data_IF_283142902427
#
_entry.id   IF_283142902427
#
_cell.length_a   1.000
_cell.length_b   1.000
_cell.length_c   1.000
_cell.angle_alpha   90.00
_cell.angle_beta   90.00
_cell.angle_gamma   90.00
#
_symmetry.space_group_name_H-M   'P 1'
#
loop_
_entity.id
_entity.type
_entity.pdbx_description
1 polymer ?
#
# COMPACT_ATOMS: atom_id res chain seq x y z
N UNK A 1 1.16 12.07 7.91
CA UNK A 1 0.57 11.62 6.54
C UNK A 1 0.14 10.56 5.99
N UNK A 2 -0.27 10.48 5.06
CA UNK A 2 -0.72 9.15 4.45
C UNK A 2 -1.39 9.67 2.79
N UNK A 3 -0.58 8.42 2.02
CA UNK A 3 -0.88 8.21 0.97
C UNK A 3 -2.75 8.48 0.11
N UNK A 4 -3.50 9.17 0.17
CA UNK A 4 -4.86 9.77 0.39
C UNK A 4 -4.88 9.89 -0.86
N UNK A 5 -4.49 10.81 -1.98
CA UNK A 5 -4.90 10.93 -3.47
C UNK A 5 -6.12 10.40 -4.10
N UNK A 6 -6.99 10.80 -4.38
CA UNK A 6 -8.26 10.39 -4.89
C UNK A 6 -7.59 8.92 -6.16
N UNK A 7 -8.43 8.37 -6.33
CA UNK A 7 -8.27 6.92 -7.40
C UNK A 7 -7.33 5.99 -6.60
N UNK A 8 -6.26 5.93 -6.76
CA UNK A 8 -6.10 4.31 -6.73
C UNK A 8 -5.46 4.56 -5.03
N UNK A 9 -4.72 5.72 -4.68
CA UNK A 9 -4.25 5.75 -3.30
C UNK A 9 -5.44 6.15 -2.38
N UNK A 10 -6.63 6.68 -2.37
CA UNK A 10 -7.60 6.55 -1.52
C UNK A 10 -8.11 4.61 -1.16
N UNK A 11 -8.29 3.79 -2.18
CA UNK A 11 -8.47 2.33 -2.68
C UNK A 11 -7.24 2.01 -1.56
N UNK A 12 -6.21 2.03 -1.62
CA UNK A 12 -5.21 1.57 -0.74
C UNK A 12 -5.24 1.76 0.18
N UNK A 13 -6.02 3.00 0.92
CA UNK A 13 -5.50 3.58 2.14
C UNK A 13 -6.68 3.01 3.08
N UNK A 14 -7.97 2.89 2.47
CA UNK A 14 -8.75 1.61 2.64
C UNK A 14 -8.76 0.62 3.14
N UNK A 15 -8.00 -0.26 2.14
CA UNK A 15 -7.60 -1.61 2.35
C UNK A 15 -6.15 -1.49 3.25
N UNK A 16 -5.38 -1.12 4.17
CA UNK A 16 -4.45 -1.44 5.20
C UNK A 16 -6.13 -0.94 6.11
N UNK A 17 -6.46 -0.04 6.67
CA UNK A 17 -7.14 -0.31 8.07
C UNK A 17 -8.35 -1.27 7.79
N UNK A 18 -8.75 -1.78 6.47
CA UNK A 18 -10.13 -2.43 6.32
C UNK A 18 -9.05 -3.76 6.95
N UNK A 19 -8.12 -4.28 6.43
CA UNK A 19 -7.64 -5.04 6.79
C UNK A 19 -7.06 -5.45 8.27
N UNK A 20 -6.59 -4.16 8.96
CA UNK A 20 -6.18 -4.01 10.29
C UNK A 20 -8.17 -4.34 11.21
N UNK A 21 -9.11 -4.11 10.62
CA UNK A 21 -10.20 -4.20 11.10
C UNK A 21 -10.81 -5.77 10.99
N UNK A 22 -9.84 -6.87 10.33
CA UNK A 22 -10.37 -7.98 10.42
C UNK A 22 -11.28 -8.29 9.02
N UNK A 23 -11.49 -7.12 7.81
CA UNK A 23 -12.66 -7.45 6.82
C UNK A 23 -11.58 -8.15 5.67
N UNK A 24 -12.69 -8.77 4.69
CA UNK A 24 -12.26 -9.59 3.75
C UNK A 24 -12.72 -9.44 2.74
N UNK A 25 -11.83 -8.98 1.92
CA UNK A 25 -12.75 -8.15 0.39
C UNK A 25 -13.57 -8.97 -0.72
N UNK A 26 -13.46 -10.59 -0.42
CA UNK A 26 -14.80 -11.45 -0.98
C UNK A 26 -15.20 -12.30 -0.23
N UNK A 27 -16.02 -12.70 -0.51
CA UNK A 27 -16.40 -13.69 0.40
C UNK A 27 -15.70 -15.32 -0.04
N UNK A 28 -15.74 -16.25 1.18
CA UNK A 28 -14.78 -17.33 0.47
C UNK A 28 -14.69 -17.83 -0.25
N UNK A 29 -14.24 -18.23 -1.20
CA UNK A 29 -13.67 -19.02 -2.41
C UNK A 29 -14.83 -18.27 -3.61
N UNK A 30 -15.13 -17.65 -3.42
CA UNK A 30 -16.00 -16.49 -4.76
C UNK A 30 -15.16 -15.33 -4.88
N UNK A 31 -15.94 -14.74 -6.27
CA UNK A 31 -15.34 -13.19 -6.23
C UNK A 31 -16.38 -12.40 -6.20
N UNK A 32 -17.40 -12.76 -4.73
CA UNK A 32 -18.16 -11.38 -4.60
C UNK A 32 -17.91 -11.04 -3.75
N UNK A 33 -17.82 -9.44 -3.73
CA UNK A 33 -17.40 -8.90 -2.92
C UNK A 33 -17.98 -8.66 -1.32
N UNK A 34 -17.24 -8.04 -0.57
CA UNK A 34 -17.65 -8.44 0.78
C UNK A 34 -17.16 -7.10 1.93
N UNK A 35 -16.84 -6.21 0.93
CA UNK A 35 -16.56 -4.79 1.73
C UNK A 35 -17.87 -4.09 2.19
N UNK A 36 -18.56 -4.15 1.97
CA UNK A 36 -19.46 -3.34 2.80
C UNK A 36 -20.47 -4.58 3.54
N UNK A 37 -19.52 -4.13 4.70
CA UNK A 37 -19.47 -4.90 5.90
C UNK A 37 -19.41 -4.09 7.91
N UNK A 38 -19.28 -4.91 8.41
CA UNK A 38 -19.08 -4.20 9.62
C UNK A 38 -17.52 -3.43 9.87
N UNK A 39 -17.14 -4.13 9.24
CA UNK A 39 -15.17 -3.99 9.08
C UNK A 39 -14.99 -2.79 8.03
N UNK A 40 -15.81 -3.10 6.93
CA UNK A 40 -15.92 -1.58 6.07
C UNK A 40 -16.01 -0.12 6.50
N UNK A 41 -17.51 -0.20 7.47
CA UNK A 41 -17.79 0.48 7.94
C UNK A 41 -17.01 1.20 8.97
N UNK A 42 -16.53 0.42 9.64
CA UNK A 42 -15.18 0.65 11.18
C UNK A 42 -13.77 1.53 10.16
N UNK A 43 -13.39 0.46 9.10
CA UNK A 43 -12.60 1.06 8.42
C UNK A 43 -12.78 2.37 7.75
N UNK A 44 -14.14 2.86 7.24
CA UNK A 44 -14.27 3.82 6.93
C UNK A 44 -14.43 5.22 7.20
N UNK A 45 -14.81 4.61 8.82
CA UNK A 45 -14.69 5.48 10.12
C UNK A 45 -13.63 6.21 10.96
N UNK A 46 -12.63 5.36 10.68
CA UNK A 46 -11.14 5.15 11.23
C UNK A 46 -10.41 5.96 10.01
N UNK A 47 -10.70 5.79 8.74
CA UNK A 47 -9.98 6.53 7.99
C UNK A 47 -10.90 7.96 8.02
N UNK A 48 -12.00 8.60 8.22
CA UNK A 48 -12.12 9.81 8.48
C UNK A 48 -11.72 10.29 10.12
N UNK A 49 -11.31 9.78 11.12
CA UNK A 49 -10.82 10.35 12.47
C UNK A 49 -9.40 10.57 11.71
N UNK A 50 -8.81 9.56 11.08
CA UNK A 50 -7.60 9.97 10.62
C UNK A 50 -7.14 11.58 9.74
N UNK A 51 -8.13 11.46 9.00
CA UNK A 51 -8.48 12.95 7.92
C UNK A 51 -8.28 13.89 8.67
N UNK A 52 -9.10 13.73 9.99
CA UNK A 52 -9.06 15.19 10.75
C UNK A 52 -7.57 15.65 11.27
N UNK A 53 -6.32 14.74 11.25
CA UNK A 53 -5.23 15.06 11.73
C UNK A 53 -4.89 15.44 10.69
N UNK A 54 -4.77 14.62 9.07
CA UNK A 54 -4.24 14.88 8.06
C UNK A 54 -4.12 16.49 7.41
N UNK A 55 -3.02 16.71 6.37
CA UNK A 55 -2.71 17.31 5.53
C UNK A 55 -4.54 18.09 5.05
N UNK A 56 -4.69 19.60 4.94
CA UNK A 56 -6.20 19.94 4.30
C UNK A 56 -6.44 19.27 3.19
N UNK A 57 -5.38 19.41 2.26
CA UNK A 57 -5.19 18.95 0.64
C UNK A 57 -5.31 17.28 0.34
N UNK A 58 -5.28 16.21 1.55
CA UNK A 58 -4.76 14.90 1.25
C UNK A 58 -5.29 14.02 0.19
N UNK A 59 -6.36 14.64 -0.35
CA UNK A 59 -6.78 13.96 -1.26
C UNK A 59 -5.84 14.43 -2.92
N UNK A 60 -5.28 14.78 -2.66
CA UNK A 60 -4.19 15.38 -3.31
C UNK A 60 -2.98 14.37 -3.64
N UNK A 61 -2.57 13.84 -2.48
CA UNK A 61 -1.40 13.66 -1.60
C UNK A 61 -0.99 12.06 -2.24
N UNK A 62 -0.32 11.75 -3.16
CA UNK A 62 0.52 10.68 -3.26
C UNK A 62 1.68 10.27 -2.45
N UNK A 63 2.35 9.48 -3.08
CA UNK A 63 3.94 9.12 -2.45
C UNK A 63 4.87 10.09 -2.41
N UNK A 64 4.88 10.84 -3.30
CA UNK A 64 5.67 11.88 -2.95
C UNK A 64 5.80 12.88 -2.58
N UNK A 65 4.19 13.25 -3.12
CA UNK A 65 4.16 14.34 -2.12
C UNK A 65 3.93 14.51 -0.36
N UNK A 66 3.64 13.10 0.34
CA UNK A 66 3.93 12.77 1.60
C UNK A 66 5.41 12.41 1.84
N UNK A 67 6.30 11.87 1.27
CA UNK A 67 7.53 12.20 1.34
C UNK A 67 7.94 13.39 1.48
N UNK A 68 7.67 14.54 0.66
CA UNK A 68 8.12 15.85 0.81
C UNK A 68 7.59 17.05 1.69
N UNK A 69 6.47 16.53 2.65
CA UNK A 69 5.80 16.93 3.32
C UNK A 69 6.60 16.31 4.93
N UNK A 70 7.12 14.79 4.77
CA UNK A 70 7.80 14.62 5.47
C UNK A 70 9.69 14.75 5.94
N UNK A 71 10.47 15.15 4.42
CA UNK A 71 11.39 15.60 4.57
C UNK A 71 11.76 17.54 4.83
N UNK A 72 10.28 18.07 4.54
CA UNK A 72 10.27 19.23 5.18
C UNK A 72 9.76 19.08 6.64
N UNK A 73 10.02 18.32 7.48
CA UNK A 73 9.72 18.82 9.23
C UNK A 73 8.08 18.34 9.37
N UNK A 74 7.09 18.63 8.12
CA UNK A 74 5.76 19.40 8.43
C UNK A 74 4.61 18.01 9.04
N UNK A 75 5.45 16.83 9.50
CA UNK A 75 4.50 15.76 9.42
C UNK A 75 5.24 14.87 10.73
N UNK A 76 4.29 14.70 12.02
CA UNK A 76 4.51 14.13 13.08
C UNK A 76 4.20 12.72 13.43
N UNK A 77 3.27 12.34 12.05
CA UNK A 77 3.14 11.04 11.97
C UNK A 77 3.03 10.20 10.69
N UNK A 78 3.60 9.78 10.10
CA UNK A 78 3.20 9.49 8.21
C UNK A 78 2.94 7.57 8.45
N UNK A 79 1.93 7.36 7.65
CA UNK A 79 1.83 5.91 6.94
C UNK A 79 2.32 5.89 5.59
N UNK A 80 3.39 5.11 4.88
CA UNK A 80 3.70 5.54 3.91
C UNK A 80 4.57 3.78 3.41
N UNK A 81 4.65 3.98 1.92
CA UNK A 81 5.34 2.80 1.55
C UNK A 81 6.73 2.49 2.32
N UNK A 82 7.17 1.04 2.20
CA UNK A 82 8.52 0.70 2.80
C UNK A 82 9.74 1.45 2.10
N UNK A 83 9.34 1.56 0.54
CA UNK A 83 10.19 1.96 -0.28
C UNK A 83 10.61 3.42 -0.03
N UNK A 84 10.01 4.42 0.92
CA UNK A 84 10.56 5.62 1.56
C UNK A 84 11.08 5.46 2.46
N UNK A 85 11.12 4.72 3.65
CA UNK A 85 12.41 4.41 4.42
C UNK A 85 13.73 4.75 4.11
N UNK A 86 14.21 4.50 3.19
CA UNK A 86 15.67 4.47 2.57
C UNK A 86 15.82 6.46 2.54
N UNK A 87 15.14 7.11 1.20
CA UNK A 87 15.01 8.58 0.76
C UNK A 87 14.56 9.44 2.34
N UNK A 88 13.65 8.88 3.26
CA UNK A 88 13.35 9.88 4.27
C UNK A 88 14.12 10.09 5.45
N UNK A 89 15.40 8.81 5.41
CA UNK A 89 16.44 8.89 6.16
C UNK A 89 18.20 9.17 6.06
N UNK A 90 17.64 9.67 4.91
CA UNK A 90 19.02 9.94 3.92
C UNK A 90 19.19 11.90 4.38
N UNK A 91 20.37 12.82 4.05
CA UNK A 91 20.43 14.20 4.12
C UNK A 91 20.39 14.41 2.60
N UNK A 92 20.04 14.03 1.53
CA UNK A 92 19.85 14.56 0.26
C UNK A 92 18.70 15.66 0.53
N UNK A 93 17.83 15.06 0.72
CA UNK A 93 16.22 15.40 1.01
C UNK A 93 15.54 16.05 2.33
N UNK A 94 16.33 15.65 3.34
CA UNK A 94 15.54 15.56 4.74
C UNK A 94 16.72 16.35 5.38
N UNK A 95 16.88 17.25 6.07
CA UNK A 95 17.12 17.76 7.05
C UNK A 95 18.21 17.10 8.44
N UNK A 96 19.15 17.55 8.82
CA UNK A 96 19.80 16.38 9.99
C UNK A 96 18.77 16.22 11.06
N UNK A 97 17.99 17.12 11.41
CA UNK A 97 17.00 17.17 12.53
C UNK A 97 15.94 16.10 12.14
N UNK A 98 15.54 16.23 10.94
CA UNK A 98 14.25 15.36 10.87
C UNK A 98 14.60 13.90 10.37
N UNK A 99 15.94 13.47 10.13
CA UNK A 99 16.56 12.19 10.13
C UNK A 99 16.89 12.12 10.88
N UNK A 100 17.38 12.49 11.93
CA UNK A 100 17.76 11.89 13.20
C UNK A 100 16.84 12.19 14.21
N UNK A 101 15.74 12.35 14.04
CA UNK A 101 14.17 12.26 15.10
C UNK A 101 13.16 11.58 13.95
N UNK A 102 13.81 10.66 13.02
CA UNK A 102 12.86 9.99 12.07
C UNK A 102 12.81 8.49 13.02
N UNK A 103 12.16 7.56 13.34
CA UNK A 103 11.82 6.32 13.20
C UNK A 103 10.58 5.50 12.80
N UNK A 104 11.22 4.46 11.56
CA UNK A 104 10.49 3.47 11.08
C UNK A 104 10.13 2.43 11.83
N UNK A 105 8.64 2.22 11.87
CA UNK A 105 8.02 1.07 13.35
C UNK A 105 6.84 0.49 11.91
N UNK A 106 6.64 -0.22 12.84
CA UNK A 106 5.39 -1.47 12.55
C UNK A 106 4.02 -0.59 12.17
N UNK A 107 3.54 -0.92 10.74
CA UNK A 107 2.23 -0.10 11.12
C UNK A 107 1.24 -0.37 12.02
N UNK A 108 0.02 0.55 12.44
CA UNK A 108 -0.16 0.57 13.80
C UNK A 108 -1.53 -0.54 13.60
N UNK A 109 -1.89 -0.90 14.56
CA UNK A 109 -3.19 -1.88 14.74
C UNK A 109 -4.44 -1.16 15.43
N UNK A 110 -5.43 -1.57 14.89
CA UNK A 110 -6.65 -1.45 15.78
C UNK A 110 -6.48 -1.72 17.20
N UNK A 111 -6.21 -2.63 17.67
CA UNK A 111 -5.95 -3.11 18.84
C UNK A 111 -4.53 -3.28 19.46
N UNK A 112 -4.19 -3.09 20.33
CA UNK A 112 -2.66 -3.31 20.77
C UNK A 112 -2.37 -5.18 20.76
N UNK A 113 -0.95 -5.40 20.17
CA UNK A 113 -1.04 -7.09 19.56
C UNK A 113 -1.81 -7.24 18.03
N UNK A 114 -2.77 -6.63 17.63
CA UNK A 114 -3.20 -6.94 16.47
C UNK A 114 -3.06 -6.99 15.05
N UNK A 115 -3.21 -7.29 14.14
CA UNK A 115 -2.99 -7.35 12.45
C UNK A 115 -2.81 -6.15 12.42
N UNK A 116 -1.55 -5.55 11.94
CA UNK A 116 -1.03 -4.14 11.29
C UNK A 116 -1.74 -3.87 10.42
N UNK A 117 -1.93 -2.13 10.44
CA UNK A 117 -3.01 -1.94 9.38
C UNK A 117 -2.08 -2.14 7.90
N UNK A 118 -1.35 -2.88 7.64
CA UNK A 118 -0.93 -2.74 6.50
C UNK A 118 -1.12 -3.93 5.12
N UNK A 119 -0.80 -3.55 4.18
CA UNK A 119 -0.69 -4.65 2.66
C UNK A 119 1.16 -4.95 2.33
N UNK A 120 1.40 -6.08 2.36
CA UNK A 120 2.81 -6.49 1.83
C UNK A 120 2.89 -6.74 0.26
N UNK A 121 3.39 -5.86 0.07
CA UNK A 121 4.00 -5.51 -1.59
C UNK A 121 5.10 -6.01 -1.99
N UNK A 122 5.66 -6.81 -3.12
CA UNK A 122 6.64 -7.05 -3.78
C UNK A 122 6.31 -7.01 -5.21
N UNK A 123 7.88 -6.55 -5.81
CA UNK A 123 7.85 -5.91 -6.84
C UNK A 123 9.24 -6.67 -8.12
N UNK A 124 9.00 -7.37 -9.29
CA UNK A 124 9.61 -8.08 -9.73
C UNK A 124 10.14 -7.85 -11.13
N UNK A 125 10.85 -8.20 -11.89
CA UNK A 125 11.22 -8.07 -13.51
C UNK A 125 10.25 -9.15 -14.13
N UNK A 126 9.32 -8.48 -15.15
CA UNK A 126 9.17 -9.41 -15.74
C UNK A 126 9.57 -9.26 -17.34
N UNK A 127 9.84 -10.04 -18.30
CA UNK A 127 10.02 -10.02 -19.50
C UNK A 127 8.64 -10.19 -20.26
N UNK A 128 8.74 -9.55 -21.83
CA UNK A 128 7.72 -9.29 -22.18
C UNK A 128 7.30 -10.65 -23.11
N UNK A 129 6.61 -10.75 -23.14
CA UNK A 129 6.25 -12.63 -24.22
C UNK A 129 6.08 -12.00 -25.84
N UNK A 130 6.35 -11.04 -25.79
CA UNK A 130 6.13 -10.22 -27.26
C UNK A 130 7.50 -10.24 -27.97
N UNK A 131 8.31 -10.78 -27.09
CA UNK A 131 10.25 -11.07 -27.40
C UNK A 131 10.66 -12.04 -28.14
N UNK A 132 11.22 -12.34 -28.82
CA UNK A 132 12.15 -13.33 -29.67
C UNK A 132 12.63 -14.36 -28.39
N UNK A 133 12.66 -15.52 -28.01
CA UNK A 133 12.83 -16.36 -27.13
C UNK A 133 14.90 -16.31 -27.10
N UNK A 134 15.30 -15.77 -28.30
CA UNK A 134 16.94 -15.60 -27.74
C UNK A 134 17.20 -14.08 -27.26
N UNK A 135 16.00 -12.95 -27.06
CA UNK A 135 16.00 -11.90 -26.42
C UNK A 135 15.54 -12.00 -25.28
N UNK A 136 14.70 -13.04 -25.19
CA UNK A 136 13.93 -13.29 -23.86
C UNK A 136 15.16 -13.86 -22.60
N UNK A 137 15.78 -15.19 -23.28
CA UNK A 137 16.67 -15.82 -22.52
C UNK A 137 17.98 -14.63 -22.41
N UNK A 138 18.77 -14.27 -23.35
CA UNK A 138 19.52 -13.20 -23.21
C UNK A 138 19.30 -12.08 -22.24
N UNK A 139 18.03 -11.69 -21.47
CA UNK A 139 17.75 -10.74 -21.04
C UNK A 139 17.57 -11.28 -19.55
N UNK A 140 17.33 -12.70 -19.03
CA UNK A 140 16.79 -13.34 -18.21
C UNK A 140 18.29 -13.36 -17.54
N UNK A 141 19.28 -13.72 -18.60
CA UNK A 141 20.85 -14.21 -18.28
C UNK A 141 21.06 -12.39 -17.47
N UNK A 142 20.79 -11.53 -18.43
CA UNK A 142 21.43 -10.20 -18.09
C UNK A 142 21.14 -10.23 -16.35
N UNK A 143 19.29 -10.40 -16.25
CA UNK A 143 19.06 -9.65 -15.19
C UNK A 143 19.38 -10.82 -13.90
N UNK A 144 19.39 -12.18 -14.12
CA UNK A 144 20.27 -12.73 -13.12
C UNK A 144 22.13 -12.75 -12.65
N UNK A 145 22.33 -12.56 -13.78
CA UNK A 145 23.85 -11.55 -13.19
C UNK A 145 23.93 -10.06 -12.74
N UNK A 146 22.85 -9.49 -12.87
CA UNK A 146 23.05 -8.30 -12.07
C UNK A 146 22.79 -8.24 -10.79
N UNK A 147 21.33 -9.36 -10.37
CA UNK A 147 21.14 -9.13 -9.29
C UNK A 147 21.17 -10.43 -8.67
N UNK A 148 22.39 -10.30 -7.81
CA UNK A 148 23.47 -11.24 -7.53
C UNK A 148 23.44 -10.80 -5.89
N UNK A 149 24.20 -11.34 -4.73
CA UNK A 149 24.42 -11.24 -3.81
C UNK A 149 25.55 -10.25 -3.55
N UNK A 150 26.13 -9.96 -4.61
CA UNK A 150 27.32 -8.46 -4.45
C UNK A 150 26.40 -7.75 -4.73
N UNK A 151 25.70 -7.25 -5.62
CA UNK A 151 25.27 -6.44 -5.66
C UNK A 151 24.19 -5.97 -4.73
N UNK A 152 23.23 -6.95 -3.96
CA UNK A 152 22.59 -6.59 -2.64
C UNK A 152 23.77 -6.65 -1.56
N UNK A 153 24.60 -6.74 -1.27
CA UNK A 153 25.96 -6.09 -0.27
C UNK A 153 26.08 -4.67 -0.60
N UNK A 154 26.56 -4.52 -2.04
CA UNK A 154 26.18 -3.07 -2.49
C UNK A 154 24.99 -2.28 -2.23
N UNK A 155 24.07 -2.44 -2.27
CA UNK A 155 23.03 -1.52 -2.31
C UNK A 155 22.08 -1.95 -1.47
N UNK A 156 22.40 -2.67 -0.47
CA UNK A 156 21.98 -3.05 1.05
C UNK A 156 20.84 -2.79 1.49
N UNK A 157 21.12 -0.81 1.62
CA UNK A 157 20.16 0.11 2.20
C UNK A 157 19.24 0.72 1.40
N UNK A 158 19.44 0.89 0.24
CA UNK A 158 18.71 1.88 -1.09
C UNK A 158 16.91 0.57 -1.11
N UNK A 159 17.48 -0.28 -0.84
CA UNK A 159 15.94 -1.11 -1.07
C UNK A 159 15.92 -2.60 -0.26
N UNK A 160 14.16 -2.87 0.13
CA UNK A 160 13.94 -3.85 0.69
C UNK A 160 13.92 -5.09 -0.37
N UNK A 161 15.19 -5.59 -0.64
CA UNK A 161 15.63 -6.67 -1.89
C UNK A 161 15.07 -8.24 -1.05
N UNK A 162 14.44 -8.70 -1.50
CA UNK A 162 13.80 -10.35 -1.80
C UNK A 162 14.74 -11.30 -2.22
N UNK A 163 15.87 -10.75 -2.02
CA UNK A 163 17.56 -11.79 -2.76
C UNK A 163 18.27 -12.35 -1.45
N UNK A 164 19.00 -13.23 -1.60
CA UNK A 164 20.04 -13.66 -0.96
C UNK A 164 21.15 -12.84 -0.51
N UNK A 165 21.24 -12.58 0.65
CA UNK A 165 22.56 -11.67 1.11
C UNK A 165 22.00 -10.32 2.02
N UNK A 166 20.36 -10.54 1.47
CA UNK A 166 19.80 -8.86 2.33
C UNK A 166 20.13 -8.72 3.50
N UNK A 167 20.35 -7.92 4.25
CA UNK A 167 20.62 -7.61 5.84
C UNK A 167 19.67 -5.96 6.31
N UNK A 168 18.61 -6.57 6.84
CA UNK A 168 17.47 -5.59 7.14
C UNK A 168 18.62 -4.65 8.08
N UNK A 169 18.56 -3.36 7.32
CA UNK A 169 18.89 -1.86 7.88
C UNK A 169 17.69 -1.20 8.92
N UNK A 170 18.02 -0.18 9.26
CA UNK A 170 17.32 0.96 9.31
C UNK A 170 15.98 1.57 8.51
N UNK A 171 16.31 2.06 7.00
CA UNK A 171 15.77 1.86 6.33
C UNK A 171 14.15 0.66 6.09
N UNK A 172 14.56 -0.33 6.11
CA UNK A 172 13.83 -1.67 6.14
C UNK A 172 12.93 -1.74 7.46
N UNK A 173 13.92 -1.38 8.72
CA UNK A 173 12.59 -1.70 10.09
C UNK A 173 11.36 -1.79 10.07
N UNK A 174 10.58 -0.49 9.44
CA UNK A 174 9.50 0.19 9.61
C UNK A 174 8.77 -1.81 8.50
N UNK A 175 8.94 -1.83 7.45
CA UNK A 175 8.33 -3.23 6.46
C UNK A 175 8.66 -4.16 7.26
N UNK A 176 9.94 -4.98 8.08
CA UNK A 176 10.17 -5.59 8.84
C UNK A 176 9.56 -6.12 9.84
N UNK A 177 9.35 -5.30 10.78
CA UNK A 177 8.50 -4.92 11.75
C UNK A 177 7.00 -5.91 11.69
N UNK A 178 6.56 -4.38 10.60
CA UNK A 178 5.40 -5.01 10.06
C UNK A 178 4.57 -6.14 9.56
N UNK A 179 6.02 -7.08 8.42
CA UNK A 179 5.65 -8.43 8.35
C UNK A 179 5.43 -9.17 9.06
N UNK A 180 6.60 -9.18 10.37
CA UNK A 180 6.40 -10.14 11.72
C UNK A 180 5.49 -9.52 12.27
N UNK A 181 4.62 -8.73 12.38
CA UNK A 181 3.25 -8.75 13.25
C UNK A 181 2.55 -9.11 12.39
N UNK A 182 2.24 -10.09 11.36
CA UNK A 182 1.64 -10.62 10.26
C UNK A 182 0.56 -9.76 9.46
N UNK A 183 1.02 -8.76 8.98
CA UNK A 183 0.36 -8.26 8.16
C UNK A 183 0.17 -9.21 6.54
N UNK A 184 -0.84 -9.11 6.01
CA UNK A 184 -1.31 -10.00 5.14
C UNK A 184 -0.68 -9.17 3.95
N UNK A 185 -0.43 -10.19 2.87
CA UNK A 185 -0.33 -9.59 1.13
C UNK A 185 -1.20 -8.99 0.80
N UNK A 186 -1.07 -8.03 -0.16
CA UNK A 186 -2.19 -7.53 -0.95
C UNK A 186 -2.59 -8.85 -1.68
N UNK A 187 -3.64 -9.12 -2.02
CA UNK A 187 -4.58 -9.90 -1.87
C UNK A 187 -4.42 -10.46 -3.91
N UNK A 188 -3.38 -11.43 -4.51
CA UNK A 188 -2.93 -12.00 -5.56
C UNK A 188 -4.50 -12.60 -6.03
N UNK A 189 -5.77 -11.91 -6.41
CA UNK A 189 -6.44 -12.19 -7.06
C UNK A 189 -7.04 -11.63 -8.24
N UNK A 190 -7.60 -12.02 -9.37
CA UNK A 190 -7.16 -11.65 -10.82
C UNK A 190 -8.38 -10.45 -10.48
N UNK A 191 -9.45 -10.89 -10.09
CA UNK A 191 -10.07 -9.55 -9.77
C UNK A 191 -10.32 -8.60 -9.06
N UNK A 192 -8.85 -8.18 -8.27
CA UNK A 192 -8.86 -7.71 -6.65
C UNK A 192 -8.61 -5.96 -7.65
N UNK A 193 -8.01 -5.87 -8.58
CA UNK A 193 -7.73 -4.52 -8.80
C UNK A 193 -8.88 -3.78 -9.62
N UNK A 194 -10.08 -4.30 -9.99
CA UNK A 194 -11.48 -4.76 -9.98
C UNK A 194 -12.21 -3.57 -8.98
N UNK A 195 -11.69 -4.45 -7.72
CA UNK A 195 -12.60 -3.35 -6.33
C UNK A 195 -11.73 -2.81 -5.73
N UNK A 196 -10.45 -2.75 -6.27
CA UNK A 196 -9.27 -1.49 -5.85
C UNK A 196 -9.83 -0.11 -6.43
N UNK A 197 -9.75 -0.19 -7.65
CA UNK A 197 -10.68 0.84 -8.82
C UNK A 197 -11.70 1.01 -8.15
N UNK A 198 -12.89 0.15 -8.50
CA UNK A 198 -13.97 1.22 -7.35
C UNK A 198 -13.94 1.58 -6.21
N UNK A 199 -13.12 1.43 -5.26
CA UNK A 199 -12.37 1.69 -4.22
C UNK A 199 -12.39 3.04 -4.51
N UNK A 200 -11.30 3.55 -5.33
CA UNK A 200 -10.86 4.68 -5.52
C UNK A 200 -11.70 5.49 -6.10
N UNK A 201 -12.89 5.15 -7.27
CA UNK A 201 -13.32 5.83 -7.62
C UNK A 201 -14.95 6.63 -6.51
N UNK A 202 -15.13 5.46 -5.38
CA UNK A 202 -16.21 6.01 -4.84
C UNK A 202 -15.81 6.80 -3.43
N UNK A 203 -15.06 5.87 -2.71
CA UNK A 203 -14.60 7.02 -1.41
C UNK A 203 -14.27 7.88 -0.73
N UNK A 204 -14.02 8.29 -2.04
CA UNK A 204 -13.31 10.23 -2.05
C UNK A 204 -14.74 11.04 -1.30
N UNK A 205 -15.92 11.10 -1.68
CA UNK A 205 -17.28 11.60 -0.96
C UNK A 205 -17.58 11.57 0.10
N UNK A 206 -17.48 10.27 0.84
CA UNK A 206 -17.40 9.81 2.15
C UNK A 206 -16.15 10.79 3.00
N UNK A 207 -15.22 10.47 2.01
CA UNK A 207 -14.28 11.34 3.21
C UNK A 207 -14.36 12.80 3.26
N UNK A 208 -14.86 13.38 2.21
CA UNK A 208 -15.15 15.01 2.54
C UNK A 208 -16.44 14.98 2.91
N UNK A 209 -17.39 14.04 3.79
CA UNK A 209 -18.39 14.09 4.70
C UNK A 209 -19.50 14.34 3.21
N UNK A 210 -19.63 13.64 2.51
CA UNK A 210 -21.00 14.20 1.59
C UNK A 210 -21.66 13.22 1.21
N UNK A 211 -21.79 11.92 1.95
CA UNK A 211 -22.54 10.55 2.32
C UNK A 211 -21.75 9.84 3.23
N UNK A 212 -22.70 8.76 3.52
CA UNK A 212 -22.28 7.72 4.79
C UNK A 212 -21.53 6.78 4.14
N UNK A 213 -21.01 5.96 5.22
CA UNK A 213 -20.16 4.82 4.94
C UNK A 213 -20.71 3.58 4.04
N UNK A 214 -21.96 3.51 4.58
CA UNK A 214 -23.03 1.87 4.05
C UNK A 214 -23.62 2.87 2.62
N UNK A 215 -23.34 3.65 1.93
CA UNK A 215 -23.84 4.24 1.42
C UNK A 215 -22.54 3.59 -0.03
N UNK A 216 -21.26 4.91 0.45
CA UNK A 216 -20.39 4.43 -0.18
C UNK A 216 -19.70 3.03 -0.78
N UNK A 217 -19.71 2.07 0.48
CA UNK A 217 -19.38 0.75 0.67
C UNK A 217 -20.49 -0.08 -0.46
N UNK A 218 -21.80 0.52 -0.51
CA UNK A 218 -22.62 -0.33 -1.33
C UNK A 218 -22.39 0.19 -2.67
N UNK A 219 -21.62 1.37 -2.96
CA UNK A 219 -21.59 1.88 -4.66
C UNK A 219 -20.34 1.80 -5.41
N UNK A 220 -19.22 1.59 -4.24
CA UNK A 220 -17.84 0.56 -4.58
C UNK A 220 -18.65 -0.79 -4.93
N UNK A 221 -19.05 -1.67 -4.12
CA UNK A 221 -19.35 -2.94 -4.39
C UNK A 221 -20.77 -3.08 -5.89
N UNK A 222 -21.78 -1.88 -6.29
CA UNK A 222 -21.96 -1.57 -7.21
C UNK A 222 -21.28 -1.75 -8.41
N UNK A 223 -20.32 -0.85 -8.10
CA UNK A 223 -19.56 -0.46 -9.21
C UNK A 223 -18.21 -1.79 -9.42
N UNK A 224 -17.56 -2.28 -8.54
CA UNK A 224 -17.47 -3.77 -8.79
C UNK A 224 -17.92 -4.76 -9.36
N UNK A 225 -19.37 -5.23 -9.32
CA UNK A 225 -20.25 -6.54 -9.96
C UNK A 225 -20.19 -5.97 -10.81
N UNK A 226 -20.39 -4.58 -11.11
CA UNK A 226 -20.20 -4.28 -12.62
C UNK A 226 -19.69 -4.73 -13.62
N UNK A 227 -18.18 -3.93 -12.99
CA UNK A 227 -16.84 -4.29 -14.23
C UNK A 227 -16.64 -6.26 -13.77
N UNK A 228 -16.82 -6.31 -12.97
CA UNK A 228 -16.39 -8.03 -12.36
C UNK A 228 -17.10 -8.76 -13.42
N UNK A 229 -18.58 -8.56 -13.17
CA UNK A 229 -19.56 -9.24 -15.11
C UNK A 229 -19.32 -9.05 -16.27
N UNK A 230 -19.10 -7.99 -16.54
CA UNK A 230 -17.72 -7.87 -17.99
C UNK A 230 -16.87 -8.69 -17.84
N UNK A 231 -15.89 -8.25 -17.05
CA UNK A 231 -14.55 -9.18 -17.21
C UNK A 231 -15.00 -10.96 -16.85
N UNK A 232 -16.14 -11.22 -16.37
CA UNK A 232 -16.26 -12.61 -16.66
C UNK A 232 -16.35 -13.10 -15.26
N UNK A 233 -16.13 -12.38 -14.10
CA UNK A 233 -15.53 -13.10 -12.98
C UNK A 233 -16.95 -13.42 -11.98
N UNK A 234 -17.87 -12.85 -12.56
CA UNK A 234 -19.40 -12.75 -11.46
C UNK A 234 -20.22 -12.90 -13.30
N UNK A 235 -21.49 -13.43 -12.58
CA UNK A 235 -22.81 -14.07 -13.55
C UNK A 235 -23.80 -12.59 -13.55
#
# INVERSE_FOLDING_TARGET
>A
VMNMKTGWNVGESFNLVFLAHGGEFFKAGTAEPSVNSAAGVAALNTLRELVEYAHPDHLTQASNETQAIWEAGEAALGIMWGSRGAPILDDEGSSAEVTSNTVLSSAPSVEPGGIPGATLWWDGFTISKNVSDAEAEATFAALASALNSDMVAAHNDEAVWLLDGFKPGAAAAGVSATAQGGAAPYPMLPQIGLLHNALGAELSDFLKGEESAEKALADVEAAYVTAAKEAGFLQ
#
